data_IF_797359874376
#
_entry.id   IF_797359874376
#
_cell.length_a   1.000
_cell.length_b   1.000
_cell.length_c   1.000
_cell.angle_alpha   90.00
_cell.angle_beta   90.00
_cell.angle_gamma   90.00
#
_symmetry.space_group_name_H-M   'P 1'
#
loop_
_entity.id
_entity.type
_entity.pdbx_description
1 polymer ?
#
# COMPACT_ATOMS: atom_id res chain seq x y z
N UNK A 1 14.84 -3.66 -14.71
CA UNK A 1 15.07 -4.94 -15.01
C UNK A 1 13.16 -5.03 -14.41
N UNK A 2 12.57 -6.06 -15.26
CA UNK A 2 11.16 -6.11 -15.04
C UNK A 2 11.31 -7.77 -14.93
N UNK A 3 10.29 -8.18 -13.88
CA UNK A 3 10.23 -9.74 -13.41
C UNK A 3 8.94 -9.77 -12.67
N UNK A 4 8.20 -10.80 -13.08
CA UNK A 4 7.14 -11.62 -12.29
C UNK A 4 7.44 -11.91 -10.68
N UNK A 5 6.38 -12.14 -9.85
CA UNK A 5 6.94 -13.03 -8.87
C UNK A 5 6.21 -13.55 -8.33
N UNK A 6 6.00 -15.05 -7.66
CA UNK A 6 4.37 -15.29 -7.24
C UNK A 6 4.59 -15.98 -5.65
N UNK A 7 3.72 -15.88 -5.06
CA UNK A 7 3.45 -16.27 -3.65
C UNK A 7 2.46 -17.78 -3.76
N UNK A 8 2.77 -18.98 -3.79
CA UNK A 8 1.62 -20.07 -3.43
C UNK A 8 1.23 -19.59 -1.93
N UNK A 9 0.00 -20.19 -1.77
CA UNK A 9 -0.92 -19.72 -0.91
C UNK A 9 -2.47 -21.03 -1.17
N UNK A 10 -2.47 -21.67 0.04
CA UNK A 10 -4.05 -22.63 -0.25
C UNK A 10 -4.47 -22.92 -1.05
N UNK A 11 -5.40 -21.28 -1.70
CA UNK A 11 -6.45 -21.15 -2.79
C UNK A 11 -5.66 -20.50 -3.98
N UNK A 12 -4.90 -20.66 -4.24
CA UNK A 12 -4.07 -20.17 -5.66
C UNK A 12 -3.25 -19.38 -5.57
N UNK A 13 -2.60 -19.15 -6.59
CA UNK A 13 -1.08 -17.94 -6.16
C UNK A 13 -1.43 -16.65 -6.81
N UNK A 14 -0.91 -16.05 -5.78
CA UNK A 14 -0.99 -14.63 -6.28
C UNK A 14 0.27 -13.77 -6.92
N UNK A 15 0.23 -12.74 -7.80
CA UNK A 15 1.36 -12.80 -8.41
C UNK A 15 1.39 -11.27 -8.31
N UNK A 16 2.82 -10.62 -8.81
CA UNK A 16 3.10 -9.85 -8.23
C UNK A 16 4.07 -9.39 -9.68
N UNK A 17 4.40 -8.14 -9.95
CA UNK A 17 5.00 -7.64 -11.16
C UNK A 17 6.01 -6.25 -10.12
N UNK A 18 7.53 -6.90 -10.73
CA UNK A 18 8.40 -5.65 -10.15
C UNK A 18 9.06 -5.00 -11.33
N UNK A 19 8.87 -3.64 -11.20
CA UNK A 19 9.53 -2.65 -12.18
C UNK A 19 10.63 -1.93 -11.32
N UNK A 20 11.62 -2.42 -11.75
CA UNK A 20 13.34 -1.81 -11.11
C UNK A 20 13.97 -1.16 -12.12
N UNK A 21 14.22 0.37 -11.56
CA UNK A 21 14.86 1.01 -12.43
C UNK A 21 15.95 0.72 -11.52
N UNK A 22 17.05 1.44 -12.45
CA UNK A 22 18.52 1.61 -11.95
C UNK A 22 19.40 3.14 -12.25
N UNK A 23 19.88 3.53 -11.26
CA UNK A 23 19.50 3.01 -9.87
C UNK A 23 18.18 3.78 -8.97
N UNK A 24 17.83 2.64 -8.03
CA UNK A 24 16.45 2.82 -7.32
C UNK A 24 16.36 3.65 -6.42
N UNK A 25 15.79 4.66 -6.46
CA UNK A 25 15.70 5.41 -4.69
C UNK A 25 14.49 4.79 -3.44
N UNK A 26 13.98 3.76 -3.56
CA UNK A 26 13.20 3.06 -2.62
C UNK A 26 12.43 2.36 -3.60
N UNK A 27 11.22 1.40 -2.56
CA UNK A 27 10.56 0.36 -3.17
C UNK A 27 9.29 0.56 -2.97
N UNK A 28 8.37 0.86 -3.76
CA UNK A 28 6.80 1.27 -3.12
C UNK A 28 6.42 -0.07 -3.90
N UNK A 29 5.55 -0.63 -2.88
CA UNK A 29 4.37 -1.65 -2.96
C UNK A 29 3.24 -1.04 -3.19
N UNK A 30 2.50 -1.31 -4.20
CA UNK A 30 1.16 -1.00 -4.78
C UNK A 30 0.25 -2.51 -4.68
N UNK A 31 0.01 -2.04 -3.21
CA UNK A 31 -0.86 -2.79 -2.76
C UNK A 31 -2.70 -2.61 -2.66
N UNK A 32 -3.22 -3.64 -3.79
CA UNK A 32 -4.76 -3.79 -3.89
C UNK A 32 -5.54 -5.34 -4.21
N UNK A 33 -6.25 -5.33 -3.48
CA UNK A 33 -7.39 -6.71 -3.53
C UNK A 33 -7.27 -6.96 -4.68
N UNK A 34 -7.36 -6.70 -5.61
CA UNK A 34 -7.39 -7.08 -7.28
C UNK A 34 -6.90 -6.20 -8.11
N UNK A 35 -6.13 -6.49 -8.95
CA UNK A 35 -5.54 -5.98 -10.37
C UNK A 35 -6.79 -4.89 -10.63
N UNK A 36 -6.22 -3.47 -11.00
CA UNK A 36 -7.19 -2.51 -11.81
C UNK A 36 -6.20 -2.27 -13.21
N UNK A 37 -7.49 -1.95 -14.42
CA UNK A 37 -6.61 -1.74 -15.42
C UNK A 37 -5.78 -0.29 -15.05
N UNK A 38 -5.78 0.56 -13.80
CA UNK A 38 -5.11 1.81 -14.01
C UNK A 38 -3.65 1.27 -12.86
N UNK A 39 -3.36 0.49 -12.84
CA UNK A 39 -2.20 0.19 -11.99
C UNK A 39 -0.86 0.04 -12.72
N UNK A 40 -1.17 -0.31 -13.91
CA UNK A 40 -0.03 -0.13 -15.03
C UNK A 40 0.31 1.08 -15.18
N UNK A 41 0.10 2.14 -15.39
CA UNK A 41 -0.03 3.68 -15.66
C UNK A 41 0.29 4.24 -14.40
N UNK A 42 -0.06 3.78 -12.86
CA UNK A 42 0.61 3.95 -11.64
C UNK A 42 2.03 3.37 -11.13
N UNK A 43 2.18 2.73 -11.87
CA UNK A 43 3.38 1.85 -11.81
C UNK A 43 4.39 2.27 -12.42
N UNK A 44 4.54 3.03 -13.90
CA UNK A 44 5.03 3.74 -14.70
C UNK A 44 5.60 4.69 -14.08
N UNK A 45 4.48 5.60 -13.84
CA UNK A 45 4.81 6.77 -13.13
C UNK A 45 5.72 7.09 -12.16
N UNK A 46 5.25 6.12 -11.00
CA UNK A 46 6.17 6.14 -9.50
C UNK A 46 7.96 5.36 -10.58
N UNK A 47 7.69 4.60 -11.14
CA UNK A 47 9.22 4.34 -11.74
C UNK A 47 9.55 5.53 -12.64
N UNK A 48 8.64 6.23 -12.97
CA UNK A 48 9.69 7.74 -13.70
C UNK A 48 10.25 8.53 -12.83
N UNK A 49 9.84 8.47 -11.60
CA UNK A 49 10.71 8.97 -10.21
C UNK A 49 11.14 8.66 -9.95
N UNK A 50 11.45 7.37 -10.42
CA UNK A 50 13.16 6.16 -9.62
C UNK A 50 12.77 5.73 -8.79
N UNK A 51 11.71 4.90 -8.51
CA UNK A 51 11.08 3.87 -7.70
C UNK A 51 11.28 2.97 -7.97
N UNK A 52 11.48 1.81 -7.36
CA UNK A 52 11.04 0.18 -7.81
C UNK A 52 9.80 -0.09 -7.52
N UNK A 53 9.05 -0.38 -8.51
CA UNK A 53 7.45 -0.41 -7.97
C UNK A 53 7.12 -2.06 -7.58
N UNK A 54 6.88 -2.62 -6.89
CA UNK A 54 5.99 -4.06 -6.97
C UNK A 54 4.51 -4.21 -7.09
N UNK A 55 3.65 -4.08 -7.90
CA UNK A 55 2.29 -4.30 -7.82
C UNK A 55 2.20 -5.78 -7.49
N UNK A 56 1.32 -5.62 -6.19
CA UNK A 56 0.99 -7.05 -5.91
C UNK A 56 -0.91 -6.84 -6.02
N UNK A 57 -1.34 -8.12 -5.82
CA UNK A 57 -2.58 -8.47 -5.52
C UNK A 57 -2.35 -9.23 -4.70
N UNK A 58 -3.62 -9.03 -3.46
CA UNK A 58 -3.62 -9.87 -2.07
C UNK A 58 -4.50 -10.87 -1.96
N UNK A 59 -5.71 -11.34 -3.15
CA UNK A 59 -6.29 -12.41 -3.47
C UNK A 59 -6.29 -13.16 -4.42
N UNK A 60 -5.94 -14.25 -4.60
CA UNK A 60 -6.23 -15.11 -5.65
C UNK A 60 -7.38 -15.13 -6.34
N UNK A 61 -7.10 -15.34 -8.23
CA UNK A 61 -8.63 -15.40 -8.66
C UNK A 61 -10.02 -16.19 -8.13
N UNK A 62 -9.59 -17.33 -7.04
CA UNK A 62 -10.05 -18.54 -7.03
C UNK A 62 -10.59 -17.77 -5.22
N UNK A 63 -10.31 -16.76 -4.59
CA UNK A 63 -10.59 -15.84 -2.90
C UNK A 63 -11.26 -15.19 -3.70
N UNK A 64 -11.47 -14.48 -4.81
CA UNK A 64 -12.03 -13.50 -5.07
C UNK A 64 -13.63 -13.41 -5.00
N UNK A 65 -13.54 -15.07 -5.29
CA UNK A 65 -14.82 -15.28 -5.15
C UNK A 65 -15.66 -15.73 -3.78
N UNK A 66 -14.66 -15.43 -2.88
CA UNK A 66 -15.49 -15.83 -1.39
C UNK A 66 -16.02 -14.44 -0.90
N UNK A 67 -17.39 -14.85 0.09
CA UNK A 67 -18.14 -13.86 0.77
C UNK A 67 -17.44 -12.83 1.35
N UNK A 68 -17.41 -11.71 1.51
CA UNK A 68 -16.72 -10.55 2.07
C UNK A 68 -14.90 -10.69 1.80
N UNK A 69 -14.31 -11.40 0.75
CA UNK A 69 -13.22 -11.74 0.51
C UNK A 69 -12.24 -10.03 1.00
N UNK A 70 -12.79 -9.32 -0.10
CA UNK A 70 -12.11 -7.71 0.16
C UNK A 70 -11.97 -7.29 1.40
N UNK A 71 -13.05 -7.68 2.43
CA UNK A 71 -13.43 -7.42 3.86
C UNK A 71 -12.77 -7.72 5.09
N UNK A 72 -11.90 -9.26 4.53
CA UNK A 72 -10.96 -10.09 5.45
C UNK A 72 -9.97 -9.27 5.56
N UNK A 73 -9.86 -8.20 6.87
CA UNK A 73 -8.83 -7.82 7.45
C UNK A 73 -7.30 -8.62 7.24
N UNK A 74 -7.65 -9.74 8.50
CA UNK A 74 -6.88 -10.18 9.20
C UNK A 74 -6.23 -11.40 7.99
N UNK A 75 -7.02 -11.97 6.93
CA UNK A 75 -6.22 -12.96 5.85
C UNK A 75 -5.20 -11.49 4.90
N UNK A 76 -5.97 -10.86 4.42
CA UNK A 76 -5.58 -9.31 3.85
C UNK A 76 -4.25 -9.12 4.44
N UNK A 77 -3.65 -8.73 5.76
CA UNK A 77 -2.62 -8.55 6.62
C UNK A 77 -1.67 -9.31 6.64
N UNK A 78 -1.87 -11.24 6.17
CA UNK A 78 -1.22 -11.84 6.98
C UNK A 78 -0.61 -11.93 5.53
N UNK A 79 -1.61 -11.98 4.10
CA UNK A 79 -0.71 -11.98 2.56
C UNK A 79 0.56 -10.53 2.73
N UNK A 80 0.27 -9.56 3.30
CA UNK A 80 1.21 -8.13 2.76
C UNK A 80 2.30 -8.90 3.89
N UNK A 81 1.99 -9.41 5.10
CA UNK A 81 3.43 -10.07 6.15
C UNK A 81 4.27 -11.30 5.56
N UNK A 82 3.69 -11.68 4.63
CA UNK A 82 4.18 -13.06 3.36
C UNK A 82 5.27 -12.03 2.49
N UNK A 83 4.50 -11.07 2.00
CA UNK A 83 5.13 -10.19 0.83
C UNK A 83 6.00 -9.29 1.28
N UNK A 84 6.19 -8.96 2.40
CA UNK A 84 7.12 -7.98 2.87
C UNK A 84 8.94 -9.03 3.35
N UNK A 85 8.09 -10.47 4.20
CA UNK A 85 8.76 -11.52 4.54
C UNK A 85 9.85 -12.00 3.18
N UNK A 86 9.18 -12.30 1.48
CA UNK A 86 9.72 -12.44 0.45
C UNK A 86 10.43 -10.88 -0.18
N UNK A 87 10.37 -10.04 0.87
CA UNK A 87 11.29 -8.99 0.25
C UNK A 87 12.47 -8.89 1.25
N UNK A 88 12.18 -8.92 1.97
CA UNK A 88 13.37 -8.83 2.97
C UNK A 88 14.34 -10.59 2.52
N UNK A 89 13.93 -11.44 1.68
CA UNK A 89 14.95 -12.20 1.22
C UNK A 89 15.26 -12.10 -0.16
N UNK A 90 14.66 -10.95 -0.50
CA UNK A 90 15.41 -10.73 -2.21
C UNK A 90 16.36 -9.87 -2.54
N UNK A 91 16.92 -10.23 -3.33
CA UNK A 91 18.45 -9.49 -3.21
C UNK A 91 18.52 -8.29 -3.88
N UNK A 92 17.56 -7.75 -4.83
CA UNK A 92 17.08 -6.85 -5.47
C UNK A 92 16.54 -5.83 -4.84
N UNK A 93 15.60 -6.36 -3.74
CA UNK A 93 14.40 -5.02 -2.66
C UNK A 93 15.43 -5.25 -1.41
N UNK A 94 15.74 -5.95 -0.96
CA UNK A 94 15.91 -6.06 0.55
C UNK A 94 16.67 -4.89 1.25
N UNK A 95 17.93 -4.04 -0.01
CA UNK A 95 18.30 -3.06 0.74
C UNK A 95 17.62 -1.71 0.28
N UNK A 96 16.47 -1.88 -0.41
CA UNK A 96 15.90 -0.43 -0.72
C UNK A 96 15.02 0.09 0.33
N UNK A 97 14.68 1.29 0.51
CA UNK A 97 13.86 2.05 1.72
C UNK A 97 12.31 1.67 1.27
N UNK A 98 11.84 1.02 2.00
CA UNK A 98 10.41 0.55 1.66
C UNK A 98 9.41 1.40 1.97
N UNK A 99 8.46 1.69 1.09
CA UNK A 99 7.10 2.48 1.17
C UNK A 99 5.85 1.29 0.75
N UNK A 100 4.48 1.46 1.14
CA UNK A 100 3.39 0.94 0.38
C UNK A 100 2.61 2.29 -0.10
N UNK A 101 1.69 2.26 -1.02
CA UNK A 101 0.68 2.87 -1.77
C UNK A 101 -0.44 1.74 -1.79
N UNK A 102 -1.12 2.51 -1.10
CA UNK A 102 -2.36 1.22 -0.93
C UNK A 102 -3.74 1.57 -1.30
N UNK A 103 -4.58 1.15 -1.89
CA UNK A 103 -5.84 1.54 -2.43
C UNK A 103 -6.72 0.68 -2.62
N UNK A 104 -7.79 1.43 -1.81
CA UNK A 104 -8.94 0.91 -1.53
C UNK A 104 -9.29 0.11 -0.34
N UNK A 105 -10.05 -1.31 -0.26
CA UNK A 105 -10.32 -2.33 0.40
C UNK A 105 -8.94 -2.62 0.78
N UNK A 106 -7.50 -2.60 0.20
CA UNK A 106 -6.52 -3.02 1.06
C UNK A 106 -5.99 -2.39 1.90
N UNK A 107 -6.40 -1.50 2.14
CA UNK A 107 -6.20 0.24 3.10
C UNK A 107 -5.66 -0.21 4.50
N UNK A 108 -6.97 -0.88 5.23
CA UNK A 108 -6.85 -1.36 6.45
C UNK A 108 -5.69 -2.63 7.05
N UNK A 109 -5.69 -3.41 5.92
CA UNK A 109 -4.77 -4.41 6.24
C UNK A 109 -2.88 -3.57 6.15
N UNK A 110 -2.98 -2.92 5.43
CA UNK A 110 -1.89 -2.07 5.14
C UNK A 110 -1.18 -1.50 6.07
N UNK A 111 -2.17 -0.78 7.08
CA UNK A 111 -1.78 -0.34 8.28
C UNK A 111 -1.35 -1.45 9.28
N UNK A 112 -2.26 -2.39 9.72
CA UNK A 112 -1.96 -3.60 10.53
C UNK A 112 -0.32 -4.20 10.66
N UNK A 113 -0.34 -4.59 8.95
CA UNK A 113 1.20 -4.75 8.42
C UNK A 113 2.01 -4.24 8.84
N UNK A 114 1.91 -2.57 8.48
CA UNK A 114 3.32 -1.26 8.59
C UNK A 114 3.68 -1.56 10.08
N UNK A 115 2.12 -1.57 10.82
CA UNK A 115 2.14 -1.34 12.21
C UNK A 115 2.88 -2.51 13.10
N UNK A 116 3.07 -3.64 12.62
CA UNK A 116 3.64 -4.49 13.01
C UNK A 116 5.31 -5.46 12.20
N UNK A 117 5.52 -3.98 11.10
CA UNK A 117 7.26 -4.34 10.42
C UNK A 117 7.57 -2.85 10.83
N UNK A 118 7.62 -2.43 12.11
CA UNK A 118 8.12 -0.51 12.05
C UNK A 118 9.79 -0.29 11.24
N UNK A 119 10.22 -1.53 11.45
CA UNK A 119 11.73 -1.30 10.99
C UNK A 119 11.59 -1.45 9.79
N UNK A 120 10.74 -2.06 8.76
CA UNK A 120 10.62 -2.69 7.85
C UNK A 120 10.17 -1.60 6.94
N UNK A 121 8.71 -0.61 7.01
CA UNK A 121 8.32 -0.07 6.41
C UNK A 121 8.21 1.39 6.68
N UNK A 122 8.56 2.64 5.99
CA UNK A 122 9.65 3.58 6.45
C UNK A 122 8.32 4.96 6.16
N UNK A 123 7.23 4.51 5.41
CA UNK A 123 6.30 5.53 4.82
C UNK A 123 5.16 5.01 4.28
N UNK A 124 3.77 5.26 4.20
CA UNK A 124 2.58 5.00 3.50
C UNK A 124 2.29 6.34 3.35
N UNK A 125 1.29 5.76 1.88
CA UNK A 125 0.34 6.60 1.54
C UNK A 125 -1.26 5.59 1.09
N UNK A 126 -2.14 6.52 1.03
CA UNK A 126 -3.41 5.46 0.77
C UNK A 126 -4.72 6.24 0.06
N UNK A 127 -5.03 5.72 -0.71
CA UNK A 127 -6.08 6.63 -1.50
C UNK A 127 -7.75 5.66 -1.57
N UNK A 128 -8.09 6.05 -0.81
CA UNK A 128 -9.71 5.67 -0.14
C UNK A 128 -9.63 4.87 0.94
N UNK A 129 -10.46 3.83 0.99
CA UNK A 129 -10.69 2.78 1.63
C UNK A 129 -11.58 3.15 3.25
N UNK A 130 -11.60 2.00 4.04
CA UNK A 130 -12.38 2.48 5.30
C UNK A 130 -10.63 1.99 6.26
N UNK A 131 -10.27 2.77 6.78
CA UNK A 131 -8.66 2.52 6.92
C UNK A 131 -9.38 2.64 8.90
N UNK A 132 -10.40 3.44 9.22
CA UNK A 132 -10.40 3.26 10.63
C UNK A 132 -10.35 1.48 11.28
N UNK A 133 -11.25 0.66 10.10
CA UNK A 133 -11.31 -0.83 10.27
C UNK A 133 -9.97 -1.62 10.48
N UNK A 134 -8.77 -0.93 10.21
CA UNK A 134 -7.49 -1.57 10.76
C UNK A 134 -7.19 -1.67 12.27
N UNK A 135 -8.31 -0.64 12.99
CA UNK A 135 -8.62 -1.40 14.25
C UNK A 135 -7.51 -0.26 15.50
N UNK A 136 -8.21 0.09 16.12
CA UNK A 136 -7.81 1.56 17.16
C UNK A 136 -5.79 1.41 17.80
N UNK A 137 -6.12 -0.42 17.70
CA UNK A 137 -4.40 -0.76 18.32
C UNK A 137 -3.70 -0.40 17.29
N UNK A 138 -4.10 -1.13 15.91
CA UNK A 138 -2.71 -1.06 15.13
C UNK A 138 -2.62 0.45 14.32
N UNK A 139 -3.76 1.64 14.57
CA UNK A 139 -3.78 2.86 14.39
C UNK A 139 -2.84 3.52 15.46
N UNK A 140 -2.37 3.09 16.75
CA UNK A 140 -1.82 3.96 18.00
C UNK A 140 -0.73 3.12 17.42
N UNK A 141 -0.44 1.76 16.87
CA UNK A 141 0.93 1.25 17.17
C UNK A 141 1.59 1.54 15.58
N UNK A 142 1.11 2.60 14.90
CA UNK A 142 1.92 2.69 13.56
C UNK A 142 2.56 3.91 14.06
N UNK A 143 4.06 3.60 13.57
CA UNK A 143 4.87 4.55 13.11
C UNK A 143 5.50 5.05 12.02
N UNK A 144 5.40 4.94 10.97
CA UNK A 144 5.36 5.26 10.04
C UNK A 144 4.46 6.41 9.27
N UNK A 145 4.79 7.31 8.41
CA UNK A 145 4.35 8.63 8.23
C UNK A 145 3.44 8.25 7.36
N UNK A 146 2.35 8.75 7.36
CA UNK A 146 0.96 8.45 6.57
C UNK A 146 0.38 9.49 5.54
N UNK A 147 0.27 9.65 4.11
CA UNK A 147 -0.60 10.03 3.65
C UNK A 147 -2.14 9.68 3.64
N UNK A 148 -3.37 9.93 3.58
CA UNK A 148 -4.59 10.01 3.39
C UNK A 148 -4.96 10.70 2.33
N UNK A 149 -5.30 10.18 0.98
CA UNK A 149 -5.55 11.03 -0.16
C UNK A 149 -7.34 10.23 -0.30
N UNK A 150 -8.02 11.26 -0.64
CA UNK A 150 -9.54 11.05 0.21
C UNK A 150 -10.07 11.71 -1.77
N UNK A 151 -10.72 10.93 -2.07
CA UNK A 151 -11.89 11.91 -3.08
C UNK A 151 -12.84 12.79 -2.19
N UNK A 152 -13.41 14.03 -3.16
CA UNK A 152 -13.76 14.72 -2.66
C UNK A 152 -15.58 14.38 -2.44
N UNK A 153 -15.92 13.29 -2.90
CA UNK A 153 -17.21 12.70 -3.18
C UNK A 153 -17.32 11.97 -2.32
N UNK A 154 -16.34 11.07 -1.75
CA UNK A 154 -16.34 9.92 -1.44
C UNK A 154 -16.58 10.09 0.44
N UNK A 155 -17.52 10.68 0.89
CA UNK A 155 -17.61 11.24 2.09
C UNK A 155 -17.29 9.65 3.67
N UNK A 156 -17.72 8.68 2.40
CA UNK A 156 -17.89 7.08 4.14
C UNK A 156 -16.08 7.08 4.09
N UNK A 157 -15.30 7.08 2.77
CA UNK A 157 -13.82 7.36 3.00
C UNK A 157 -13.29 8.48 4.15
N UNK A 158 -13.82 10.04 3.93
CA UNK A 158 -13.27 10.87 4.64
C UNK A 158 -13.96 10.85 5.71
N UNK A 159 -14.99 10.73 6.19
CA UNK A 159 -15.27 9.89 8.10
C UNK A 159 -14.69 8.89 8.56
N UNK A 160 -14.06 7.81 7.62
CA UNK A 160 -13.35 6.63 7.98
C UNK A 160 -11.84 7.26 7.97
N UNK A 161 -11.40 7.89 7.64
CA UNK A 161 -9.88 8.72 7.38
C UNK A 161 -10.12 10.36 8.89
N UNK A 162 -10.93 10.84 9.45
CA UNK A 162 -11.00 11.28 10.07
C UNK A 162 -11.05 10.87 11.41
N UNK A 163 -12.45 9.64 11.29
CA UNK A 163 -11.65 8.83 12.67
C UNK A 163 -10.48 7.83 12.56
N UNK A 164 -10.12 7.51 11.84
CA UNK A 164 -8.47 7.18 11.73
C UNK A 164 -7.48 8.35 12.37
N UNK A 165 -7.59 9.13 11.96
CA UNK A 165 -6.93 10.26 12.11
C UNK A 165 -6.83 10.84 13.85
N UNK A 166 -7.53 10.39 14.39
CA UNK A 166 -7.73 10.73 15.93
C UNK A 166 -7.35 9.81 17.00
N UNK A 167 -6.90 8.49 16.03
CA UNK A 167 -6.19 7.36 17.08
C UNK A 167 -4.42 7.39 16.58
N UNK A 168 -4.33 7.83 15.26
CA UNK A 168 -3.22 8.00 15.02
C UNK A 168 -2.00 9.10 15.82
N UNK A 169 -0.57 8.23 16.00
CA UNK A 169 0.45 8.85 16.88
C UNK A 169 1.62 9.45 15.71
N UNK A 170 1.32 8.75 14.98
CA UNK A 170 2.33 9.43 13.64
C UNK A 170 2.09 10.27 12.77
N UNK A 171 3.35 10.64 11.91
CA UNK A 171 3.22 11.82 11.35
C UNK A 171 2.24 11.68 10.16
N UNK A 172 1.17 12.29 10.09
CA UNK A 172 0.46 12.46 9.08
C UNK A 172 -0.25 13.19 8.32
N UNK A 173 -0.75 13.51 7.25
CA UNK A 173 -1.68 14.76 6.43
C UNK A 173 -2.72 13.36 5.86
N UNK A 174 -3.73 14.32 5.31
CA UNK A 174 -5.02 14.02 4.87
C UNK A 174 -5.04 15.08 3.34
N UNK A 175 -5.12 14.68 2.12
CA UNK A 175 -5.05 15.25 0.74
C UNK A 175 -6.59 15.09 0.14
N UNK A 176 -7.70 16.27 0.32
CA UNK A 176 -8.95 15.85 -0.34
C UNK A 176 -8.69 16.20 -2.15
N UNK A 177 -8.92 15.59 -2.43
CA UNK A 177 -8.60 15.12 -4.00
C UNK A 177 -9.71 15.96 -4.74
N UNK A 178 -9.70 17.32 -5.49
CA UNK A 178 -10.84 17.65 -6.33
C UNK A 178 -11.19 16.85 -7.39
N UNK A 179 -12.14 16.65 -7.99
CA UNK A 179 -12.65 16.01 -9.14
C UNK A 179 -11.38 16.34 -10.48
N UNK A 180 -11.15 15.08 -11.10
CA UNK A 180 -10.43 15.14 -11.79
C UNK A 180 -8.92 15.49 -11.68
N UNK A 181 -8.49 15.91 -10.09
CA UNK A 181 -7.28 15.84 -9.38
C UNK A 181 -6.23 14.48 -9.57
N UNK A 182 -5.38 14.45 -10.02
CA UNK A 182 -4.28 13.01 -9.98
C UNK A 182 -3.78 12.94 -8.70
N UNK A 183 -4.10 11.86 -8.10
CA UNK A 183 -3.48 11.40 -6.48
C UNK A 183 -2.18 11.40 -6.58
N UNK A 184 -1.82 10.86 -7.64
CA UNK A 184 0.00 10.58 -7.84
C UNK A 184 0.62 12.13 -7.61
N UNK A 185 0.07 13.12 -7.52
CA UNK A 185 1.15 14.04 -7.60
C UNK A 185 1.38 14.33 -6.35
N UNK A 186 0.59 13.91 -5.30
CA UNK A 186 0.23 14.43 -3.80
C UNK A 186 1.40 12.90 -3.25
N UNK A 187 1.43 12.20 -3.75
CA UNK A 187 1.78 10.72 -3.11
C UNK A 187 3.28 10.18 -3.80
N UNK A 188 3.87 10.83 -4.79
CA UNK A 188 4.86 11.26 -5.20
C UNK A 188 6.12 11.91 -4.15
N UNK A 189 5.27 13.37 -3.97
CA UNK A 189 5.70 14.13 -3.13
C UNK A 189 5.83 13.78 -1.60
N UNK A 190 4.58 12.91 -1.09
CA UNK A 190 5.02 12.55 0.20
C UNK A 190 5.91 11.67 0.40
N UNK A 191 6.37 10.21 -0.51
CA UNK A 191 7.51 9.17 -0.93
C UNK A 191 8.84 10.13 -0.76
N UNK A 192 8.97 11.12 -1.75
CA UNK A 192 9.84 11.87 -1.98
C UNK A 192 10.60 12.23 -0.46
N UNK A 193 9.46 13.11 0.20
CA UNK A 193 9.79 13.62 1.45
C UNK A 193 10.24 12.73 2.01
N UNK A 194 10.09 11.66 2.12
CA UNK A 194 10.62 10.70 3.17
C UNK A 194 11.41 9.68 3.10
N UNK A 195 11.68 9.26 2.01
CA UNK A 195 12.63 8.74 1.31
C UNK A 195 14.03 9.41 1.72
N UNK A 196 14.16 10.19 1.50
CA UNK A 196 15.79 11.35 1.08
C UNK A 196 16.08 11.59 2.83
N UNK A 197 15.07 10.63 3.69
CA UNK A 197 15.81 11.17 4.90
C UNK A 197 16.53 10.59 5.49
#
# INVERSE_FOLDING_TARGET
MNRTLAIHTPHGQLYGHLDLPEPALGLIILARTHHAPADAAIAEKLTEHGYAVLTMELLSSQEAHFVDATQNVPKLTQRLLEILDLIRRDGDMQNLPLGIFSIGDATPAVIRAAAQRDTQVKVLASHGGLIDHAGLQALKALTAPLLMVVDSEDGVADAANRRAASYLLCAHETHLLSIGEDPLLAVTTWFSRHFSG
#
